data_IF_472013464652
#
_entry.id   IF_472013464652
#
_cell.length_a   1.000
_cell.length_b   1.000
_cell.length_c   1.000
_cell.angle_alpha   90.00
_cell.angle_beta   90.00
_cell.angle_gamma   90.00
#
_symmetry.space_group_name_H-M   'P 1'
#
loop_
_entity.id
_entity.type
_entity.pdbx_description
1 polymer ?
#
# COMPACT_ATOMS: atom_id res chain seq x y z
N UNK A 1 -19.73 27.77 19.50
CA UNK A 1 -20.53 26.21 19.22
C UNK A 1 -20.36 25.67 18.22
N UNK A 2 -19.86 26.31 16.76
CA UNK A 2 -19.66 25.79 16.21
C UNK A 2 -18.62 25.82 15.08
N UNK A 3 -16.97 26.09 16.19
CA UNK A 3 -15.69 25.93 15.04
C UNK A 3 -15.47 24.87 15.33
N UNK A 4 -15.21 23.99 16.69
CA UNK A 4 -14.77 22.90 16.92
C UNK A 4 -14.83 21.60 16.38
N UNK A 5 -16.46 22.15 16.04
CA UNK A 5 -16.88 20.51 15.04
C UNK A 5 -16.98 20.88 13.79
N UNK A 6 -16.55 21.78 12.88
CA UNK A 6 -15.88 21.83 11.65
C UNK A 6 -14.60 22.18 11.89
N UNK A 7 -13.59 22.10 12.34
CA UNK A 7 -12.26 21.77 12.34
C UNK A 7 -12.18 20.17 12.99
N UNK A 8 -13.10 19.67 13.45
CA UNK A 8 -12.76 18.20 13.43
C UNK A 8 -13.53 17.10 12.54
N UNK A 9 -14.25 17.85 11.66
CA UNK A 9 -14.93 17.20 10.44
C UNK A 9 -13.99 17.45 9.34
N UNK A 10 -13.25 18.61 9.32
CA UNK A 10 -12.48 18.58 8.32
C UNK A 10 -11.15 17.69 8.36
N UNK A 11 -10.33 17.41 9.58
CA UNK A 11 -9.59 16.30 9.20
C UNK A 11 -9.99 15.10 8.87
N UNK A 12 -11.12 14.67 9.58
CA UNK A 12 -12.24 13.39 9.42
C UNK A 12 -11.98 12.96 7.82
N UNK A 13 -12.72 14.10 7.06
CA UNK A 13 -12.95 14.05 5.99
C UNK A 13 -11.86 13.88 5.37
N UNK A 14 -10.52 14.64 5.55
CA UNK A 14 -9.33 14.42 5.12
C UNK A 14 -8.57 13.35 5.05
N UNK A 15 -8.87 12.35 6.60
CA UNK A 15 -8.20 11.31 6.55
C UNK A 15 -8.98 10.45 5.73
N UNK A 16 -10.16 10.00 5.65
CA UNK A 16 -11.13 9.40 4.63
C UNK A 16 -10.36 9.57 2.93
N UNK A 17 -10.58 10.90 2.88
CA UNK A 17 -9.70 10.65 1.44
C UNK A 17 -8.41 10.41 1.08
N UNK A 18 -8.00 10.18 2.22
CA UNK A 18 -6.53 9.74 2.19
C UNK A 18 -6.92 8.10 1.79
N UNK A 19 -7.71 7.91 2.61
CA UNK A 19 -7.78 6.18 2.49
C UNK A 19 -8.77 5.91 1.48
N UNK A 20 -9.87 6.34 0.83
CA UNK A 20 -10.13 6.23 -0.14
C UNK A 20 -9.31 6.17 -1.48
N UNK A 21 -8.32 7.32 -1.75
CA UNK A 21 -6.80 7.65 -2.79
C UNK A 21 -6.51 6.19 -2.65
N UNK A 22 -5.89 5.86 -1.67
CA UNK A 22 -4.84 4.24 -1.63
C UNK A 22 -6.07 3.47 -1.69
N UNK A 23 -7.15 3.08 -1.71
CA UNK A 23 -7.71 1.77 -1.89
C UNK A 23 -7.85 1.91 -3.40
N UNK A 24 -8.47 2.94 -4.18
CA UNK A 24 -8.35 3.16 -5.46
C UNK A 24 -7.04 2.99 -6.22
N UNK A 25 -6.05 3.57 -5.86
CA UNK A 25 -4.61 3.48 -6.55
C UNK A 25 -3.76 2.08 -6.16
N UNK A 26 -4.34 1.26 -5.05
CA UNK A 26 -4.08 -0.25 -4.74
C UNK A 26 -4.96 -1.05 -5.46
N UNK A 27 -6.23 -1.24 -5.53
CA UNK A 27 -7.53 -1.74 -6.53
C UNK A 27 -6.62 -1.63 -7.95
N UNK A 28 -6.45 -0.60 -8.59
CA UNK A 28 -5.86 -0.12 -10.00
C UNK A 28 -4.60 -0.81 -9.85
N UNK A 29 -3.71 -1.08 -9.21
CA UNK A 29 -2.01 -1.88 -9.34
C UNK A 29 -2.47 -3.18 -9.23
N UNK A 30 -3.29 -3.66 -8.50
CA UNK A 30 -3.42 -5.33 -8.48
C UNK A 30 -4.77 -5.63 -9.40
N UNK A 31 -5.40 -4.75 -10.57
CA UNK A 31 -5.92 -5.15 -11.99
C UNK A 31 -4.99 -5.65 -12.61
N UNK A 32 -3.54 -4.53 -12.73
CA UNK A 32 -2.30 -4.91 -13.52
C UNK A 32 -2.04 -6.08 -13.44
N UNK A 33 -1.62 -6.45 -11.94
CA UNK A 33 -1.00 -7.66 -11.72
C UNK A 33 -1.57 -8.54 -12.23
N UNK A 34 -2.91 -8.76 -11.57
CA UNK A 34 -3.81 -9.81 -11.98
C UNK A 34 -4.11 -10.12 -13.26
N UNK A 35 -3.73 -9.16 -14.32
CA UNK A 35 -3.69 -9.35 -15.62
C UNK A 35 -2.24 -9.97 -16.33
N UNK A 36 -1.58 -9.25 -15.74
CA UNK A 36 -0.14 -10.02 -15.95
C UNK A 36 0.01 -11.69 -15.86
N UNK A 37 -0.54 -11.76 -14.48
CA UNK A 37 -1.05 -13.31 -14.02
C UNK A 37 -1.88 -14.42 -15.06
N UNK A 38 -3.08 -13.46 -15.45
CA UNK A 38 -3.53 -14.16 -16.48
C UNK A 38 -2.66 -14.49 -17.32
N UNK A 39 -2.05 -13.80 -17.84
CA UNK A 39 -1.23 -13.91 -19.27
C UNK A 39 0.15 -14.99 -19.08
N UNK A 40 -0.08 -15.84 -17.65
CA UNK A 40 0.71 -16.71 -17.32
C UNK A 40 2.46 -16.07 -16.87
N UNK A 41 2.53 -14.64 -16.69
CA UNK A 41 3.46 -13.87 -16.08
C UNK A 41 3.44 -13.63 -14.98
N UNK A 42 3.79 -14.56 -14.07
CA UNK A 42 3.55 -14.86 -12.19
C UNK A 42 4.53 -13.91 -11.41
N UNK A 43 5.61 -14.99 -11.97
CA UNK A 43 7.39 -14.09 -11.55
C UNK A 43 8.12 -13.07 -12.61
N UNK A 44 7.93 -12.04 -12.45
CA UNK A 44 8.64 -10.75 -13.51
C UNK A 44 8.79 -10.05 -12.79
N UNK A 45 9.71 -9.09 -12.98
CA UNK A 45 10.58 -8.00 -12.72
C UNK A 45 9.41 -6.56 -12.40
N UNK A 46 8.41 -6.70 -13.60
CA UNK A 46 6.83 -6.10 -13.35
C UNK A 46 6.37 -5.81 -12.33
N UNK A 47 5.78 -7.71 -12.41
CA UNK A 47 4.20 -7.39 -10.92
C UNK A 47 5.54 -7.49 -9.76
N UNK A 48 6.97 -7.68 -10.00
CA UNK A 48 7.55 -7.51 -8.54
C UNK A 48 7.28 -6.11 -8.18
N UNK A 49 7.63 -5.21 -9.31
CA UNK A 49 7.51 -3.56 -9.03
C UNK A 49 6.04 -3.24 -8.76
N UNK A 50 5.02 -3.99 -9.15
CA UNK A 50 4.04 -3.36 -8.87
C UNK A 50 3.28 -3.93 -7.43
N UNK A 51 3.70 -4.83 -7.10
CA UNK A 51 3.45 -5.64 -5.46
C UNK A 51 4.70 -4.02 -4.43
N UNK A 52 5.73 -3.98 -4.75
CA UNK A 52 6.37 -3.12 -4.15
C UNK A 52 5.59 -2.03 -3.95
N UNK A 53 5.20 -1.27 -5.33
CA UNK A 53 4.84 0.11 -5.28
C UNK A 53 3.40 -0.04 -4.58
N UNK A 54 2.59 -1.26 -4.53
CA UNK A 54 1.24 -1.09 -3.28
C UNK A 54 1.77 -1.34 -1.95
N UNK A 55 2.51 -1.96 -1.50
CA UNK A 55 3.41 -2.34 -0.31
C UNK A 55 3.62 -0.86 -0.12
N UNK A 56 4.57 -0.13 -0.46
CA UNK A 56 5.29 1.40 -0.33
C UNK A 56 3.92 2.37 -0.19
N UNK A 57 2.89 2.33 -1.14
CA UNK A 57 2.11 3.34 -0.98
C UNK A 57 1.41 3.43 0.09
N UNK A 58 0.74 2.02 0.18
CA UNK A 58 0.01 1.36 2.27
C UNK A 58 0.78 1.86 2.88
N UNK A 59 1.87 1.89 3.22
CA UNK A 59 2.29 2.30 4.12
C UNK A 59 2.79 3.93 4.55
N UNK A 60 2.84 4.48 3.06
CA UNK A 60 2.90 5.87 3.05
C UNK A 60 1.97 6.29 3.38
N UNK A 61 0.53 6.12 3.01
CA UNK A 61 -0.84 5.76 3.34
C UNK A 61 -1.23 6.20 4.98
N UNK A 62 -0.58 5.02 5.94
CA UNK A 62 -0.44 4.58 6.93
C UNK A 62 0.14 5.88 7.78
N UNK A 63 1.26 5.96 7.40
CA UNK A 63 2.09 7.22 7.89
C UNK A 63 1.43 8.62 8.05
N UNK A 64 0.85 8.84 6.72
CA UNK A 64 0.03 10.19 6.66
C UNK A 64 -0.79 10.21 7.69
N UNK A 65 -1.62 8.78 7.73
CA UNK A 65 -2.76 9.06 8.56
C UNK A 65 -2.21 9.43 9.94
N UNK A 66 -0.91 8.25 9.91
CA UNK A 66 -0.83 8.17 11.32
C UNK A 66 -0.25 10.08 11.98
N UNK A 67 0.56 10.37 11.26
CA UNK A 67 0.91 12.23 11.15
C UNK A 67 -0.50 13.09 11.59
N UNK A 68 -1.37 13.00 10.71
CA UNK A 68 -2.66 13.62 10.52
C UNK A 68 -3.14 13.26 12.14
N UNK A 69 -2.93 11.99 12.43
CA UNK A 69 -3.76 11.79 13.95
C UNK A 69 -2.92 12.10 15.36
N UNK A 70 -1.43 12.01 15.29
CA UNK A 70 -1.15 12.58 16.33
C UNK A 70 -1.05 13.88 16.48
N UNK A 71 -1.41 14.60 15.49
CA UNK A 71 -1.49 16.32 15.35
C UNK A 71 -2.85 17.01 15.44
N UNK A 72 -4.15 16.11 15.70
CA UNK A 72 -5.23 16.53 15.48
C UNK A 72 -5.84 15.43 17.13
N UNK A 73 -6.80 16.35 17.60
CA UNK A 73 -7.76 15.49 18.61
C UNK A 73 -8.35 14.22 18.29
N UNK A 74 -8.14 13.44 17.01
CA UNK A 74 -8.57 12.80 16.76
C UNK A 74 -8.60 11.22 16.75
N UNK A 75 -8.20 10.42 17.76
CA UNK A 75 -7.68 8.85 17.99
C UNK A 75 -8.59 8.33 17.13
N UNK A 76 -9.82 8.31 16.36
CA UNK A 76 -10.69 7.05 16.15
C UNK A 76 -9.56 6.39 14.59
N UNK A 77 -8.65 6.88 14.33
CA UNK A 77 -8.01 6.45 13.43
C UNK A 77 -6.47 5.53 14.05
N UNK A 78 -6.13 6.21 14.67
CA UNK A 78 -5.10 5.67 15.17
C UNK A 78 -4.86 4.06 14.89
N UNK A 79 -5.63 2.93 15.06
CA UNK A 79 -5.27 1.56 14.43
C UNK A 79 -5.63 1.53 13.23
N UNK A 80 -6.33 2.24 12.14
CA UNK A 80 -6.03 1.89 10.70
C UNK A 80 -5.12 2.35 10.57
N UNK A 81 -4.19 3.23 10.75
CA UNK A 81 -3.00 4.21 10.34
C UNK A 81 -1.75 2.69 10.92
N UNK A 82 -2.07 2.19 12.14
CA UNK A 82 -0.71 1.18 12.34
C UNK A 82 -0.96 0.05 11.16
N UNK A 83 -2.66 -0.27 11.29
CA UNK A 83 -3.07 -1.86 10.22
C UNK A 83 -2.18 -1.05 8.57
N UNK A 84 -2.39 -0.27 8.06
CA UNK A 84 -1.67 0.60 6.89
C UNK A 84 -0.43 0.02 6.53
N UNK A 85 0.46 0.01 7.93
CA UNK A 85 2.06 0.16 7.87
C UNK A 85 2.40 -0.83 7.89
N UNK A 86 1.74 -1.41 8.64
CA UNK A 86 1.68 -3.18 8.59
C UNK A 86 1.89 -3.83 7.35
N UNK A 87 0.39 -3.97 7.05
CA UNK A 87 0.09 -4.50 5.42
C UNK A 87 1.06 -4.23 4.40
N UNK A 88 1.29 -2.49 3.99
CA UNK A 88 2.35 -2.55 3.84
C UNK A 88 3.57 -2.62 3.71
N UNK A 89 4.29 -2.92 4.95
CA UNK A 89 5.27 -3.24 5.06
C UNK A 89 5.38 -4.75 4.73
N UNK A 90 4.27 -5.91 5.04
CA UNK A 90 4.07 -7.21 4.30
C UNK A 90 4.20 -7.01 2.96
N UNK A 91 3.36 -6.35 1.98
CA UNK A 91 3.45 -6.22 0.69
C UNK A 91 4.92 -6.16 0.02
N UNK A 92 5.58 -5.04 1.41
CA UNK A 92 7.12 -5.17 0.25
C UNK A 92 7.79 -6.19 0.67
N UNK A 93 7.73 -6.68 2.01
CA UNK A 93 8.31 -8.21 2.08
C UNK A 93 8.36 -8.96 1.07
N UNK A 94 6.85 -9.42 0.61
CA UNK A 94 6.70 -10.33 -0.30
C UNK A 94 7.11 -9.92 -1.90
N UNK A 95 7.38 -8.56 -2.26
CA UNK A 95 7.64 -7.94 -3.79
C UNK A 95 9.48 -8.28 -3.29
N UNK A 96 10.61 -8.33 -1.98
CA UNK A 96 11.87 -8.86 -2.16
C UNK A 96 11.67 -10.52 -2.87
N UNK A 97 10.34 -11.22 -1.76
CA UNK A 97 10.47 -12.82 -1.93
C UNK A 97 10.26 -12.84 -3.20
N UNK A 98 9.74 -11.85 -4.24
CA UNK A 98 9.56 -12.32 -5.35
C UNK A 98 10.70 -11.56 -6.41
N UNK A 99 11.17 -10.89 -6.30
CA UNK A 99 12.72 -10.59 -6.71
C UNK A 99 13.80 -12.10 -6.18
N UNK A 100 14.16 -12.60 -5.25
CA UNK A 100 15.12 -13.35 -5.33
C UNK A 100 13.90 -14.17 -5.67
N UNK A 101 12.90 -14.67 -6.19
CA UNK A 101 12.36 -15.82 -6.53
C UNK A 101 12.39 -15.87 -8.17
N UNK A 102 12.51 -14.24 -8.57
CA UNK A 102 12.78 -14.34 -10.03
C UNK A 102 14.52 -14.18 -10.30
N UNK A 103 15.36 -13.95 -9.41
CA UNK A 103 16.88 -14.04 -9.17
C UNK A 103 17.21 -15.49 -9.76
N UNK A 104 16.63 -16.24 -8.84
CA UNK A 104 16.63 -18.10 -8.70
C UNK A 104 16.16 -18.29 -10.32
N UNK A 105 15.08 -18.34 -10.67
CA UNK A 105 14.58 -18.64 -12.03
C UNK A 105 15.48 -18.29 -13.33
N UNK A 106 16.15 -17.48 -13.52
CA UNK A 106 17.32 -16.69 -14.26
C UNK A 106 18.33 -17.09 -14.31
N UNK A 107 18.83 -17.24 -12.52
CA UNK A 107 20.04 -18.25 -12.64
C UNK A 107 20.12 -20.13 -12.58
N UNK A 108 18.82 -20.29 -12.99
CA UNK A 108 18.34 -21.66 -13.43
C UNK A 108 18.56 -22.15 -14.78
N UNK A 109 17.87 -20.79 -15.47
CA UNK A 109 17.71 -20.83 -16.94
C UNK A 109 19.62 -20.64 -17.79
N UNK A 110 20.23 -20.24 -17.29
CA UNK A 110 21.73 -20.12 -17.64
C UNK A 110 22.42 -21.60 -17.61
N UNK A 111 21.82 -21.93 -16.54
CA UNK A 111 22.98 -23.67 -16.00
C UNK A 111 22.31 -24.78 -17.35
N UNK A 112 21.39 -24.66 -17.89
CA UNK A 112 21.07 -25.38 -18.82
C UNK A 112 21.38 -24.98 -20.32
#
# INVERSE_FOLDING_TARGET
MGKDDSDTFIWKALVQAIECYAIFFIGLLAYFMASNVKKGKVFCRINQRILSAIGISTMLSGVLINVIVNLTPIDVFHQNSILLIVIGAVFVLVSFVFEVGIRMQEEQDLTI
#
